data_IF_250212130867
#
_entry.id   IF_250212130867
#
_cell.length_a   1.000
_cell.length_b   1.000
_cell.length_c   1.000
_cell.angle_alpha   90.00
_cell.angle_beta   90.00
_cell.angle_gamma   90.00
#
_symmetry.space_group_name_H-M   'P 1'
#
loop_
_entity.id
_entity.type
_entity.pdbx_description
1 polymer ?
#
# COMPACT_ATOMS: atom_id res chain seq x y z
N UNK A 1 19.53 29.43 10.62
CA UNK A 1 19.07 27.97 10.38
C UNK A 1 17.89 27.75 10.77
N UNK A 2 16.46 26.91 9.65
CA UNK A 2 15.16 27.31 10.01
C UNK A 2 14.72 25.40 9.71
N UNK A 3 15.11 24.43 10.93
CA UNK A 3 15.20 23.33 11.43
C UNK A 3 14.10 22.66 12.52
N UNK A 4 13.51 21.49 12.80
CA UNK A 4 12.87 21.39 14.06
C UNK A 4 13.76 21.59 14.96
N UNK A 5 13.39 21.71 16.16
CA UNK A 5 13.90 21.40 17.46
C UNK A 5 14.27 19.67 17.88
N UNK A 6 13.50 18.90 17.44
CA UNK A 6 13.58 17.12 17.42
C UNK A 6 14.60 17.27 16.56
N UNK A 7 15.70 17.62 15.85
CA UNK A 7 16.76 17.43 15.05
C UNK A 7 18.25 17.16 16.14
N UNK A 8 18.52 15.75 15.64
CA UNK A 8 19.42 15.38 16.54
C UNK A 8 20.78 15.38 16.03
N UNK A 9 20.91 16.13 14.59
CA UNK A 9 21.58 16.50 13.82
C UNK A 9 21.97 16.92 12.55
N UNK A 10 22.80 18.32 12.27
CA UNK A 10 22.49 19.09 11.30
C UNK A 10 23.77 18.32 10.06
N UNK A 11 23.89 17.56 9.27
CA UNK A 11 24.32 17.24 8.41
C UNK A 11 24.13 18.21 6.60
N UNK A 12 24.50 19.03 5.71
CA UNK A 12 23.56 19.96 4.86
C UNK A 12 23.85 19.10 3.82
N UNK A 13 23.32 19.42 3.09
CA UNK A 13 23.39 19.07 1.41
C UNK A 13 23.96 20.08 0.68
N UNK A 14 24.79 19.11 -0.46
CA UNK A 14 25.43 19.95 -1.36
C UNK A 14 24.88 20.95 -1.79
N UNK A 15 25.33 22.22 -2.21
CA UNK A 15 24.57 23.62 -2.43
C UNK A 15 23.44 23.58 -4.32
N UNK A 16 24.41 22.46 -4.79
CA UNK A 16 23.71 21.95 -5.84
C UNK A 16 22.73 20.89 -6.03
N UNK A 17 22.01 20.49 -4.92
CA UNK A 17 21.21 19.65 -4.28
C UNK A 17 19.80 19.65 -4.06
N UNK A 18 19.63 21.01 -4.33
CA UNK A 18 18.17 21.65 -3.41
C UNK A 18 18.53 23.13 -4.11
N UNK A 19 17.25 23.60 -4.06
CA UNK A 19 17.10 25.47 -4.71
C UNK A 19 17.05 26.44 -3.02
N UNK A 20 17.60 27.46 -3.09
CA UNK A 20 17.34 28.55 -2.25
C UNK A 20 15.88 29.03 -2.05
N UNK A 21 15.74 28.88 -1.14
CA UNK A 21 14.28 29.87 -0.97
C UNK A 21 13.25 28.44 -1.84
N UNK A 22 11.86 28.84 -1.69
CA UNK A 22 10.88 27.96 -2.02
C UNK A 22 10.18 28.62 -3.10
N UNK A 23 10.44 29.59 -3.92
CA UNK A 23 9.73 30.78 -4.71
C UNK A 23 8.77 30.92 -4.75
N UNK A 24 8.51 31.47 -3.62
CA UNK A 24 7.42 32.31 -2.78
C UNK A 24 6.40 31.62 -2.60
N UNK A 25 6.23 30.32 -2.89
CA UNK A 25 5.04 29.25 -1.62
C UNK A 25 6.00 29.11 -0.24
N UNK A 26 4.58 28.83 0.90
CA UNK A 26 4.95 28.90 1.61
C UNK A 26 4.61 27.00 1.65
N UNK A 27 5.42 26.66 3.03
CA UNK A 27 4.76 25.32 3.54
C UNK A 27 3.98 24.87 3.89
N UNK A 28 2.83 24.33 3.77
CA UNK A 28 1.61 23.44 3.79
C UNK A 28 1.05 22.11 3.54
N UNK A 29 2.46 21.40 2.98
CA UNK A 29 2.23 20.17 2.63
C UNK A 29 3.66 19.23 3.47
N UNK A 30 3.62 17.85 4.12
CA UNK A 30 4.37 17.11 4.36
C UNK A 30 4.63 15.89 3.46
N UNK A 31 6.01 15.44 3.03
CA UNK A 31 5.86 13.92 1.66
C UNK A 31 6.89 13.44 1.93
N UNK A 32 6.23 12.98 3.12
CA UNK A 32 7.18 11.19 3.68
C UNK A 32 7.91 10.37 2.23
N UNK A 33 8.57 9.98 2.35
CA UNK A 33 9.66 9.34 1.56
C UNK A 33 10.54 8.35 2.28
N UNK A 34 10.32 6.84 1.67
CA UNK A 34 11.21 5.54 1.92
C UNK A 34 12.78 5.79 1.25
N UNK A 35 13.75 5.52 1.79
CA UNK A 35 14.89 5.17 1.91
C UNK A 35 14.98 4.07 0.40
N UNK A 36 14.59 3.17 0.79
CA UNK A 36 14.80 1.96 -0.05
C UNK A 36 15.84 1.04 0.51
N UNK A 37 16.07 1.38 1.86
CA UNK A 37 17.29 0.43 2.26
C UNK A 37 17.65 0.82 3.56
N UNK A 38 18.18 -0.23 4.29
CA UNK A 38 18.39 0.18 5.68
C UNK A 38 20.17 1.00 6.09
N UNK A 39 19.31 2.11 5.40
CA UNK A 39 20.75 2.77 5.78
C UNK A 39 20.73 3.69 7.25
N UNK A 40 21.45 3.96 7.92
CA UNK A 40 21.40 5.26 8.90
C UNK A 40 20.90 6.46 8.49
N UNK A 41 20.23 7.69 9.94
CA UNK A 41 19.93 9.27 9.03
C UNK A 41 21.43 9.72 8.74
N UNK A 42 22.40 9.69 9.15
CA UNK A 42 23.33 10.39 8.82
C UNK A 42 24.07 9.77 7.59
N UNK A 43 24.00 8.15 7.28
CA UNK A 43 24.33 7.62 5.82
C UNK A 43 23.26 8.36 4.80
N UNK A 44 22.27 8.61 4.89
CA UNK A 44 21.05 9.10 4.31
C UNK A 44 21.79 10.89 3.51
N UNK A 45 21.45 11.22 4.57
CA UNK A 45 21.94 12.86 4.57
C UNK A 45 23.25 12.99 3.83
N UNK A 46 24.51 12.44 4.12
CA UNK A 46 25.65 12.19 3.84
C UNK A 46 25.62 11.96 1.92
N UNK A 47 25.15 10.84 1.48
CA UNK A 47 24.65 10.82 -0.01
C UNK A 47 23.70 12.21 -0.40
N UNK A 48 23.63 12.81 0.14
CA UNK A 48 23.37 14.17 -0.56
C UNK A 48 24.50 15.40 -0.48
N UNK A 49 25.28 14.92 0.15
CA UNK A 49 26.88 15.65 -0.08
C UNK A 49 27.04 15.34 -1.34
N UNK A 50 26.74 14.64 -1.79
CA UNK A 50 27.50 14.05 -3.27
C UNK A 50 27.14 15.35 -4.30
N UNK A 51 28.38 16.17 -5.18
CA UNK A 51 27.77 17.22 -5.82
C UNK A 51 27.10 16.42 -7.10
N UNK A 52 26.23 17.53 -7.53
CA UNK A 52 25.37 16.84 -9.08
C UNK A 52 24.59 15.68 -8.59
N UNK A 53 24.43 15.14 -7.53
CA UNK A 53 23.00 14.00 -7.23
C UNK A 53 22.46 14.17 -7.64
N UNK A 54 21.46 15.69 -7.43
CA UNK A 54 20.42 16.07 -8.40
C UNK A 54 18.79 15.95 -6.98
N UNK A 55 19.38 15.40 -5.81
CA UNK A 55 18.39 15.02 -4.68
C UNK A 55 18.35 15.49 -4.10
N UNK A 56 17.81 15.67 -3.20
CA UNK A 56 17.61 15.93 -1.18
C UNK A 56 16.39 15.69 -0.72
N UNK A 57 16.35 15.77 0.89
CA UNK A 57 15.58 16.07 1.62
C UNK A 57 15.40 17.00 2.59
N UNK A 58 14.42 17.59 3.13
CA UNK A 58 14.64 18.68 4.35
C UNK A 58 14.99 17.75 6.17
N UNK A 59 14.61 16.51 5.52
CA UNK A 59 15.04 15.53 7.10
C UNK A 59 15.46 14.21 6.37
N UNK A 60 16.29 13.16 7.42
CA UNK A 60 16.47 11.89 6.99
C UNK A 60 16.25 11.11 8.50
N UNK A 61 14.96 10.23 8.38
CA UNK A 61 14.94 9.81 9.82
C UNK A 61 15.27 7.72 9.89
N UNK A 62 16.18 7.67 10.31
CA UNK A 62 17.16 6.37 11.00
C UNK A 62 16.03 5.89 11.35
N UNK A 63 16.36 3.74 11.27
CA UNK A 63 15.65 3.25 11.96
C UNK A 63 15.54 3.10 13.52
N UNK A 64 15.99 3.15 13.79
CA UNK A 64 16.89 4.17 15.30
C UNK A 64 16.04 5.14 16.34
N UNK A 65 15.02 6.07 15.12
CA UNK A 65 14.47 6.74 15.15
C UNK A 65 15.20 8.01 15.24
N UNK A 66 16.76 8.51 15.01
CA UNK A 66 17.63 9.80 14.87
C UNK A 66 17.34 10.63 13.87
N UNK A 67 16.83 11.69 13.73
CA UNK A 67 16.57 12.68 12.79
C UNK A 67 17.46 14.06 12.78
N UNK A 68 17.79 13.80 11.50
CA UNK A 68 18.94 14.15 10.43
C UNK A 68 18.22 15.18 9.71
N UNK A 69 18.97 16.94 10.02
CA UNK A 69 18.42 17.88 8.74
C UNK A 69 19.33 17.81 7.99
N UNK A 70 18.50 18.04 6.96
CA UNK A 70 20.20 18.31 5.58
C UNK A 70 19.81 19.38 4.91
N UNK A 71 18.10 19.65 4.85
CA UNK A 71 18.22 21.15 3.75
C UNK A 71 17.37 21.79 4.60
N UNK A 72 17.75 22.87 4.72
CA UNK A 72 16.72 24.05 5.91
C UNK A 72 15.60 24.57 5.58
N UNK A 73 14.44 24.42 6.52
CA UNK A 73 13.38 24.54 5.87
C UNK A 73 12.61 25.32 5.24
N UNK A 74 13.39 26.58 5.42
CA UNK A 74 13.77 27.99 4.27
C UNK A 74 13.71 27.23 2.68
N UNK A 75 14.48 26.26 2.15
CA UNK A 75 14.91 26.23 1.29
C UNK A 75 14.00 25.04 0.56
N UNK A 76 13.63 24.97 -0.77
CA UNK A 76 13.63 23.59 -1.40
C UNK A 76 14.05 22.23 -1.82
N UNK A 77 13.91 21.17 -0.96
CA UNK A 77 14.96 20.34 -1.23
C UNK A 77 13.96 19.17 -2.47
N UNK A 78 14.93 18.61 -2.90
CA UNK A 78 14.34 17.63 -4.53
C UNK A 78 14.07 16.52 -4.50
N UNK A 79 13.20 16.10 -4.28
CA UNK A 79 12.46 15.02 -3.30
C UNK A 79 11.71 14.04 -4.04
N UNK A 80 10.43 15.05 -4.48
CA UNK A 80 9.08 14.61 -5.35
C UNK A 80 9.03 14.73 -6.70
N UNK A 81 10.13 14.77 -7.37
CA UNK A 81 10.36 15.51 -8.42
C UNK A 81 9.51 16.44 -9.37
N UNK A 82 8.99 17.16 -8.38
CA UNK A 82 7.93 17.75 -8.83
C UNK A 82 7.93 19.37 -7.61
N UNK A 83 8.76 20.14 -8.99
CA UNK A 83 8.38 21.65 -8.24
C UNK A 83 8.01 22.18 -7.26
N UNK A 84 6.58 22.01 -7.71
CA UNK A 84 5.44 22.78 -6.71
C UNK A 84 4.96 21.80 -5.81
N UNK A 85 5.09 20.69 -5.61
CA UNK A 85 5.10 20.14 -4.63
C UNK A 85 6.09 20.34 -3.82
N UNK A 86 7.33 20.10 -4.22
CA UNK A 86 8.63 20.32 -3.22
C UNK A 86 8.73 21.71 -2.74
N UNK A 87 8.09 22.67 -3.40
CA UNK A 87 8.29 24.55 -2.94
C UNK A 87 7.20 24.30 -1.72
N UNK A 88 6.46 23.49 -1.81
CA UNK A 88 5.14 23.63 -0.36
C UNK A 88 5.64 22.04 0.36
N UNK A 89 5.67 22.06 0.27
CA UNK A 89 6.31 20.63 1.39
C UNK A 89 7.95 20.40 2.24
N UNK A 90 7.71 19.97 3.57
CA UNK A 90 9.09 19.45 4.22
C UNK A 90 8.52 17.94 3.62
N UNK A 91 9.91 17.82 2.91
CA UNK A 91 10.26 16.08 2.36
C UNK A 91 11.21 15.60 3.79
N UNK A 92 11.02 14.07 4.08
CA UNK A 92 11.26 13.00 4.73
C UNK A 92 11.67 12.06 4.28
N UNK A 93 13.58 11.75 4.31
CA UNK A 93 13.48 10.31 3.56
C UNK A 93 13.85 9.42 4.81
N UNK A 94 12.78 8.31 5.29
CA UNK A 94 13.11 6.86 6.40
C UNK A 94 13.57 5.96 6.00
N UNK A 95 14.04 5.53 6.53
CA UNK A 95 15.29 4.36 6.22
C UNK A 95 14.19 3.15 6.81
N UNK A 96 14.20 1.97 5.88
CA UNK A 96 13.58 0.28 6.23
C UNK A 96 14.22 0.09 6.89
N UNK A 97 13.45 -0.78 8.17
CA UNK A 97 14.09 -1.90 8.48
C UNK A 97 14.08 -2.70 8.15
N UNK A 98 13.18 -3.35 7.06
CA UNK A 98 13.15 -4.97 5.95
C UNK A 98 13.03 -4.16 4.38
N UNK A 99 13.86 -4.88 3.80
CA UNK A 99 13.63 -4.87 2.34
C UNK A 99 12.83 -5.55 1.73
N UNK A 100 12.23 -6.95 2.15
CA UNK A 100 11.35 -7.30 1.46
C UNK A 100 9.87 -6.77 1.49
N UNK A 101 9.93 -6.32 2.58
CA UNK A 101 8.21 -5.75 2.99
C UNK A 101 8.01 -4.59 3.02
N UNK A 102 9.61 -3.48 3.24
CA UNK A 102 9.72 -2.00 3.10
C UNK A 102 9.17 -1.68 4.42
N UNK A 103 9.42 -1.92 5.68
CA UNK A 103 8.75 -1.62 6.76
C UNK A 103 9.60 -0.73 7.20
N UNK A 104 9.18 0.10 7.97
CA UNK A 104 9.55 0.97 8.92
C UNK A 104 9.70 0.46 9.97
N UNK A 105 10.74 0.70 11.38
CA UNK A 105 10.96 0.41 12.97
C UNK A 105 9.55 1.81 13.18
N UNK A 106 9.16 0.96 14.73
CA UNK A 106 8.33 1.88 15.31
C UNK A 106 9.02 3.15 16.08
N UNK A 107 10.38 2.97 16.04
CA UNK A 107 11.13 4.45 16.49
C UNK A 107 11.22 5.45 15.40
N UNK A 108 11.49 5.02 14.25
CA UNK A 108 11.62 5.96 12.76
C UNK A 108 9.94 6.46 12.83
N UNK A 109 8.91 5.36 13.03
CA UNK A 109 7.26 6.09 12.93
C UNK A 109 7.10 7.28 14.20
N UNK A 110 7.68 6.72 15.28
CA UNK A 110 7.32 7.92 16.07
C UNK A 110 8.33 8.75 16.36
N UNK A 111 9.58 9.01 15.42
CA UNK A 111 10.10 10.04 15.31
C UNK A 111 9.20 10.98 13.51
N UNK A 112 8.61 10.05 13.48
CA UNK A 112 8.33 10.97 12.04
C UNK A 112 6.86 11.62 12.59
N UNK A 113 5.99 10.71 13.04
CA UNK A 113 4.55 11.38 13.83
C UNK A 113 5.15 12.74 14.84
N UNK A 114 6.22 12.69 15.70
CA UNK A 114 6.17 13.99 16.02
C UNK A 114 6.97 14.97 15.52
N UNK A 115 7.92 14.76 14.27
CA UNK A 115 8.18 15.69 13.22
C UNK A 115 7.42 16.32 12.62
N UNK A 116 6.36 15.52 12.06
CA UNK A 116 5.17 16.01 11.62
C UNK A 116 4.40 17.16 12.26
N UNK A 117 4.10 16.05 13.86
CA UNK A 117 3.35 17.80 14.77
C UNK A 117 3.67 18.74 14.54
N UNK A 118 5.62 18.93 15.23
CA UNK A 118 5.82 19.96 15.09
C UNK A 118 6.37 20.95 13.90
N UNK A 119 6.30 20.37 12.30
CA UNK A 119 6.36 20.83 11.68
C UNK A 119 4.79 21.45 10.95
N UNK A 120 4.16 20.74 11.23
CA UNK A 120 2.19 21.45 11.07
C UNK A 120 1.54 22.43 12.26
N UNK A 121 2.61 22.05 13.95
CA UNK A 121 2.58 23.45 14.49
C UNK A 121 3.28 24.93 14.31
N UNK A 122 4.42 24.89 13.47
CA UNK A 122 5.10 25.73 13.43
C UNK A 122 4.58 26.66 11.93
N UNK A 123 4.00 25.58 10.99
CA UNK A 123 3.23 26.44 9.99
C UNK A 123 2.25 26.50 9.89
N UNK A 124 1.33 25.91 10.90
CA UNK A 124 0.13 26.38 10.91
C UNK A 124 -1.21 25.53 10.16
N UNK A 125 -0.68 24.03 9.70
CA UNK A 125 -1.78 23.08 9.15
C UNK A 125 -1.62 21.77 9.87
N UNK A 126 -2.72 21.22 9.44
CA UNK A 126 -3.32 20.17 9.68
C UNK A 126 -3.19 18.58 8.66
N UNK A 127 -2.49 17.54 8.70
CA UNK A 127 -2.65 16.76 7.22
C UNK A 127 -3.46 16.29 7.12
N UNK A 128 -4.00 16.32 6.15
CA UNK A 128 -4.85 15.94 5.24
C UNK A 128 -4.66 14.93 3.82
N UNK A 129 -5.24 13.60 4.09
CA UNK A 129 -4.55 12.58 3.16
C UNK A 129 -5.49 12.01 2.15
N UNK A 130 -5.83 12.58 0.91
CA UNK A 130 -6.92 12.43 -0.08
C UNK A 130 -6.89 11.44 -0.75
N UNK A 131 -5.18 11.10 -0.95
CA UNK A 131 -5.39 9.71 -1.92
C UNK A 131 -4.54 10.39 -3.50
N UNK A 132 -4.69 11.61 -3.18
CA UNK A 132 -3.81 12.36 -4.80
C UNK A 132 -2.82 13.56 -4.20
N UNK A 133 -2.50 14.34 -5.16
CA UNK A 133 -1.77 15.30 -4.67
C UNK A 133 -2.23 16.64 -4.16
N UNK A 134 -4.01 16.84 -3.65
CA UNK A 134 -4.64 17.98 -3.15
C UNK A 134 -4.47 17.68 -1.86
N UNK A 135 -4.26 16.84 -1.25
CA UNK A 135 -4.12 16.95 0.08
C UNK A 135 -3.09 17.58 0.74
N UNK A 136 -2.70 18.27 2.29
CA UNK A 136 -1.16 18.25 2.83
C UNK A 136 -0.25 17.41 3.03
N UNK A 137 -0.67 15.87 3.29
CA UNK A 137 -0.18 14.89 2.91
C UNK A 137 -0.16 14.05 1.77
N UNK A 138 1.16 14.19 1.63
CA UNK A 138 1.35 13.41 -0.07
C UNK A 138 2.60 12.37 -0.51
N UNK A 139 2.88 11.41 -1.56
CA UNK A 139 3.82 10.78 -1.68
C UNK A 139 4.34 11.01 -2.86
N UNK A 140 5.57 10.55 -3.12
CA UNK A 140 6.39 10.98 -4.56
C UNK A 140 5.43 10.29 -5.78
N UNK A 141 4.43 8.97 -4.81
CA UNK A 141 4.36 8.29 -6.26
C UNK A 141 3.19 9.29 -7.25
N UNK A 142 2.81 10.22 -6.13
CA UNK A 142 1.93 10.80 -7.16
C UNK A 142 2.08 11.79 -8.33
N UNK A 143 3.17 11.90 -8.36
CA UNK A 143 4.38 12.94 -9.24
C UNK A 143 5.11 12.47 -9.78
N UNK A 144 5.82 11.32 -9.92
CA UNK A 144 6.30 10.22 -10.63
C UNK A 144 6.02 8.93 -10.45
N UNK A 145 6.72 8.64 -11.96
CA UNK A 145 6.75 6.53 -12.11
C UNK A 145 7.62 6.44 -10.88
N UNK A 146 7.33 5.76 -9.44
CA UNK A 146 8.15 5.28 -8.52
C UNK A 146 7.10 4.49 -7.83
N UNK A 147 7.54 3.63 -6.85
CA UNK A 147 7.23 3.01 -5.64
C UNK A 147 7.14 4.00 -5.00
N UNK A 148 7.94 4.79 -4.08
CA UNK A 148 8.21 5.33 -3.48
C UNK A 148 6.89 6.44 -2.72
N UNK A 149 6.33 5.64 -1.27
CA UNK A 149 6.98 5.98 -0.19
C UNK A 149 7.25 4.59 0.20
N UNK A 150 7.21 3.35 -0.92
CA UNK A 150 6.83 1.82 -0.54
C UNK A 150 5.59 1.55 -0.21
N UNK A 151 4.75 0.30 0.07
CA UNK A 151 3.69 -0.20 0.47
C UNK A 151 3.26 -0.16 1.32
N UNK A 152 3.85 -0.08 2.40
CA UNK A 152 4.69 -0.48 3.87
C UNK A 152 3.75 1.09 4.21
N UNK A 153 4.55 1.87 3.86
CA UNK A 153 4.52 3.75 4.18
C UNK A 153 3.01 3.98 3.28
N UNK A 154 3.11 3.74 2.43
CA UNK A 154 1.52 4.28 1.59
C UNK A 154 0.09 3.59 2.53
N UNK A 155 0.20 2.28 2.32
CA UNK A 155 -0.39 1.98 3.70
C UNK A 155 -0.85 2.67 4.76
N UNK A 156 -0.07 3.57 5.48
CA UNK A 156 0.12 4.33 6.30
C UNK A 156 -0.21 5.78 6.55
N UNK A 157 -0.26 6.02 5.49
CA UNK A 157 -0.80 7.69 5.23
C UNK A 157 -1.70 7.82 5.98
N UNK A 158 -3.11 7.30 5.75
CA UNK A 158 -4.07 7.98 6.25
C UNK A 158 -3.91 7.75 8.52
N UNK A 159 -3.80 6.53 8.48
CA UNK A 159 -2.63 7.32 9.99
C UNK A 159 -2.01 8.13 11.04
N UNK A 160 -1.17 8.13 9.91
CA UNK A 160 -0.17 9.04 9.53
C UNK A 160 -1.19 10.73 10.11
N UNK A 161 -1.72 10.77 9.34
CA UNK A 161 -2.54 12.10 9.36
C UNK A 161 -3.54 12.16 10.73
N UNK A 162 -4.02 10.76 10.94
CA UNK A 162 -4.99 10.62 12.44
C UNK A 162 -4.27 11.21 12.92
N UNK A 163 -2.86 10.53 13.54
CA UNK A 163 -2.37 10.28 14.81
C UNK A 163 -1.39 12.07 14.78
N UNK A 164 -1.30 12.22 13.81
CA UNK A 164 -0.50 13.91 13.95
C UNK A 164 -1.38 14.67 14.41
N UNK A 165 -3.17 14.59 13.57
CA UNK A 165 -3.84 15.96 14.12
C UNK A 165 -4.51 15.77 15.36
N UNK A 166 -5.08 13.99 15.84
CA UNK A 166 -4.90 14.11 17.12
C UNK A 166 -4.18 14.75 18.09
N UNK A 167 -2.99 14.63 18.12
CA UNK A 167 -1.94 15.23 18.98
C UNK A 167 -1.85 16.70 19.06
N UNK A 168 -2.38 17.22 17.94
CA UNK A 168 -2.43 18.97 17.44
C UNK A 168 -3.34 19.07 18.54
N UNK A 169 -4.49 18.45 18.28
CA UNK A 169 -6.06 18.92 19.42
C UNK A 169 -6.01 18.55 20.52
N UNK A 170 -4.08 17.94 21.62
CA UNK A 170 -3.98 17.92 22.72
C UNK A 170 -4.62 16.51 23.28
N UNK A 171 -4.94 15.59 22.33
CA UNK A 171 -5.18 14.38 22.59
C UNK A 171 -4.13 13.64 22.97
N UNK A 172 -3.86 13.24 24.02
CA UNK A 172 -2.72 12.17 24.38
C UNK A 172 -2.94 10.97 24.15
N UNK A 173 -2.45 10.58 22.63
CA UNK A 173 -2.65 9.67 22.01
C UNK A 173 -1.59 8.74 22.59
N UNK A 174 -1.73 8.08 23.63
CA UNK A 174 -0.43 7.51 23.88
C UNK A 174 0.37 6.69 22.27
N UNK A 175 1.31 7.05 22.74
CA UNK A 175 2.21 6.32 21.69
C UNK A 175 1.57 4.78 21.45
N UNK A 176 0.61 5.31 20.26
CA UNK A 176 0.26 3.90 19.60
C UNK A 176 1.77 3.31 19.02
N UNK A 177 2.48 2.45 19.59
CA UNK A 177 3.30 1.74 19.53
C UNK A 177 2.60 0.78 18.29
N UNK A 178 3.20 0.96 16.97
CA UNK A 178 2.86 0.40 15.99
C UNK A 178 2.48 -1.03 16.86
N UNK A 179 1.19 -1.06 16.56
CA UNK A 179 0.72 -2.39 16.85
C UNK A 179 1.56 -3.16 16.23
N UNK A 180 2.03 -4.24 17.41
CA UNK A 180 3.51 -4.84 16.97
C UNK A 180 3.26 -5.87 15.53
N UNK A 181 3.89 -5.52 14.51
CA UNK A 181 3.90 -5.49 13.24
C UNK A 181 2.55 -7.02 13.04
N UNK A 182 1.40 -6.43 12.89
CA UNK A 182 0.02 -7.21 13.14
C UNK A 182 0.35 -8.77 11.95
N UNK A 183 0.57 -9.57 12.93
CA UNK A 183 0.96 -11.19 12.40
C UNK A 183 2.42 -11.87 13.04
N UNK A 184 2.47 -10.94 13.88
CA UNK A 184 3.16 -11.92 14.90
C UNK A 184 2.96 -12.32 15.74
N UNK A 185 1.55 -12.45 16.47
CA UNK A 185 0.71 -13.26 17.18
C UNK A 185 0.35 -14.33 17.18
N UNK A 186 0.34 -14.27 15.72
CA UNK A 186 -0.02 -16.07 15.34
C UNK A 186 0.80 -16.93 14.66
N UNK A 187 1.02 -18.14 14.58
CA UNK A 187 2.00 -18.58 13.32
C UNK A 187 0.92 -19.17 12.37
N UNK A 188 1.52 -19.70 11.17
CA UNK A 188 1.12 -21.06 10.49
C UNK A 188 0.65 -21.91 10.85
N UNK A 189 -0.86 -22.70 11.16
CA UNK A 189 -1.11 -23.62 11.68
C UNK A 189 -1.94 -23.33 12.88
N UNK A 190 -1.75 -22.25 13.69
CA UNK A 190 -2.60 -21.59 14.65
C UNK A 190 -4.34 -21.75 14.00
N UNK A 191 -5.35 -22.68 14.90
CA UNK A 191 -7.10 -22.31 14.96
C UNK A 191 -7.34 -21.42 15.48
N UNK A 192 -8.07 -20.51 14.78
CA UNK A 192 -8.44 -19.54 15.29
C UNK A 192 -9.96 -19.21 14.98
N UNK A 193 -10.90 -18.42 15.98
CA UNK A 193 -11.72 -17.42 15.44
C UNK A 193 -11.77 -16.63 15.59
N UNK A 194 -13.01 -15.67 14.21
CA UNK A 194 -12.32 -14.04 14.26
C UNK A 194 -13.69 -13.37 13.60
N UNK A 195 -14.16 -12.68 13.84
CA UNK A 195 -15.46 -11.70 13.77
C UNK A 195 -15.00 -11.07 12.77
N UNK A 196 -13.86 -11.26 11.45
CA UNK A 196 -13.61 -10.30 10.23
C UNK A 196 -12.93 -10.92 9.43
N UNK A 197 -13.45 -10.90 7.93
CA UNK A 197 -12.61 -11.31 6.73
C UNK A 197 -12.52 -9.97 6.21
N UNK A 198 -11.20 -9.88 5.72
CA UNK A 198 -10.86 -9.12 4.79
C UNK A 198 -11.06 -9.98 3.10
N UNK A 199 -10.99 -9.89 1.99
CA UNK A 199 -10.61 -10.51 0.62
C UNK A 199 -9.90 -10.17 0.27
N UNK A 200 -8.99 -9.50 1.25
CA UNK A 200 -6.97 -9.50 0.65
C UNK A 200 -6.88 -8.52 1.98
N UNK A 201 -5.22 -9.21 1.78
CA UNK A 201 -4.40 -8.93 3.11
C UNK A 201 -4.13 -6.90 3.42
N UNK A 202 -4.79 -6.32 2.49
CA UNK A 202 -4.63 -4.95 2.36
C UNK A 202 -5.96 -4.37 2.79
N UNK A 203 -6.91 -5.07 3.18
CA UNK A 203 -8.13 -4.12 3.59
C UNK A 203 -8.92 -3.03 2.72
N UNK A 204 -8.24 -3.25 1.27
CA UNK A 204 -8.82 -2.67 0.35
C UNK A 204 -10.11 -3.16 -0.42
N UNK A 205 -10.57 -3.69 -0.13
CA UNK A 205 -11.50 -4.73 -0.68
C UNK A 205 -12.71 -4.76 0.30
N UNK A 206 -13.63 -5.71 0.06
CA UNK A 206 -15.06 -5.83 0.75
C UNK A 206 -14.33 -6.47 2.29
N UNK A 207 -14.60 -5.65 3.31
CA UNK A 207 -14.86 -6.63 4.43
C UNK A 207 -16.37 -7.34 4.64
N UNK A 208 -15.75 -8.52 5.51
CA UNK A 208 -17.21 -9.10 5.93
C UNK A 208 -17.47 -9.20 7.66
N UNK A 209 -17.93 -9.00 8.10
CA UNK A 209 -18.48 -8.99 9.54
C UNK A 209 -19.12 -10.43 9.75
N UNK A 210 -19.16 -11.16 10.40
CA UNK A 210 -19.49 -12.33 11.16
C UNK A 210 -18.63 -13.05 12.00
N UNK A 211 -18.99 -14.15 12.15
CA UNK A 211 -18.42 -15.56 13.10
C UNK A 211 -17.45 -16.40 12.27
N UNK A 212 -16.03 -16.58 11.70
CA UNK A 212 -15.39 -17.56 11.54
C UNK A 212 -14.31 -18.29 12.25
N UNK A 213 -14.57 -19.37 11.59
CA UNK A 213 -13.14 -20.29 12.59
C UNK A 213 -12.45 -20.66 11.14
N UNK A 214 -11.07 -21.22 11.55
CA UNK A 214 -10.45 -21.83 10.45
C UNK A 214 -8.56 -21.98 11.09
N UNK A 215 -7.80 -21.92 10.53
CA UNK A 215 -6.50 -22.03 10.49
C UNK A 215 -5.77 -21.01 10.20
N UNK A 216 -4.92 -20.49 10.31
CA UNK A 216 -4.12 -19.43 9.67
C UNK A 216 -3.25 -20.37 8.89
N UNK A 217 -3.37 -19.87 7.32
CA UNK A 217 -2.74 -20.69 6.47
C UNK A 217 -1.43 -19.85 6.36
N UNK A 218 -1.12 -18.68 6.00
CA UNK A 218 -0.33 -17.82 5.61
C UNK A 218 -0.47 -16.42 6.22
N UNK A 219 1.07 -15.80 6.57
CA UNK A 219 1.66 -14.85 7.93
C UNK A 219 1.99 -13.76 6.91
N UNK A 220 1.46 -12.68 7.01
CA UNK A 220 2.24 -11.36 5.86
C UNK A 220 2.09 -10.12 7.06
N UNK A 221 3.64 -10.28 7.68
CA UNK A 221 3.65 -9.23 8.32
C UNK A 221 3.43 -7.81 8.04
N UNK A 222 3.46 -7.33 8.67
CA UNK A 222 2.77 -6.00 8.24
C UNK A 222 1.70 -4.99 7.47
N UNK A 223 0.77 -6.27 7.10
CA UNK A 223 -0.17 -6.24 6.42
C UNK A 223 -1.49 -5.66 7.43
N UNK A 224 -2.18 -5.23 6.79
CA UNK A 224 -4.04 -5.13 8.11
C UNK A 224 -4.34 -6.00 7.81
N UNK A 225 -4.50 -6.38 7.59
CA UNK A 225 -4.87 -7.97 8.10
C UNK A 225 -4.13 -9.37 7.67
N UNK A 226 -3.23 -9.34 8.35
CA UNK A 226 -2.02 -10.03 8.15
C UNK A 226 -1.99 -11.66 7.98
N UNK A 227 -2.93 -12.08 8.44
CA UNK A 227 -3.51 -13.87 8.77
C UNK A 227 -4.56 -14.11 7.82
N UNK A 228 -3.92 -15.13 6.61
CA UNK A 228 -4.84 -15.74 5.81
C UNK A 228 -5.38 -17.06 6.21
N UNK A 229 -7.04 -17.37 6.71
CA UNK A 229 -7.88 -18.36 7.56
C UNK A 229 -7.92 -18.95 6.49
N UNK A 230 -7.55 -20.38 6.94
CA UNK A 230 -7.57 -21.31 5.62
C UNK A 230 -9.00 -22.39 6.32
N UNK A 231 -10.17 -22.75 5.75
CA UNK A 231 -10.99 -23.59 6.27
C UNK A 231 -10.92 -25.00 5.61
N UNK A 232 -10.93 -26.26 5.89
CA UNK A 232 -10.47 -27.40 5.32
C UNK A 232 -9.73 -27.47 4.37
N UNK A 233 -8.23 -26.92 4.20
CA UNK A 233 -7.21 -26.56 3.57
C UNK A 233 -7.57 -25.21 2.38
N UNK A 234 -9.03 -24.35 2.09
CA UNK A 234 -9.48 -23.55 1.63
C UNK A 234 -8.99 -22.01 2.49
N UNK A 235 -8.60 -21.18 1.51
CA UNK A 235 -8.31 -19.88 1.94
C UNK A 235 -10.47 -19.59 2.19
N UNK A 236 -10.44 -18.90 2.65
CA UNK A 236 -11.76 -18.39 3.51
C UNK A 236 -11.33 -16.41 3.45
N UNK A 237 -10.26 -16.03 3.17
CA UNK A 237 -10.13 -14.65 3.72
C UNK A 237 -8.87 -14.16 4.57
N UNK A 238 -8.50 -12.86 4.84
CA UNK A 238 -7.75 -12.45 5.64
C UNK A 238 -8.29 -11.90 7.12
N UNK A 239 -7.43 -12.01 8.58
CA UNK A 239 -7.92 -11.43 9.76
C UNK A 239 -7.00 -10.70 10.33
N UNK A 240 -6.92 -10.13 11.39
CA UNK A 240 -5.83 -9.36 12.09
C UNK A 240 -6.33 -9.71 13.43
N UNK A 241 -5.28 -9.27 14.10
CA UNK A 241 -4.92 -9.44 15.89
C UNK A 241 -6.18 -8.62 16.44
N UNK A 242 -6.63 -7.79 15.77
CA UNK A 242 -7.85 -7.27 16.75
C UNK A 242 -9.39 -8.01 16.41
N UNK A 243 -9.29 -8.26 15.54
CA UNK A 243 -10.87 -9.37 14.94
C UNK A 243 -10.56 -11.09 15.23
N UNK A 244 -9.01 -11.91 15.90
CA UNK A 244 -9.22 -12.70 16.36
C UNK A 244 -10.18 -13.25 17.77
N UNK A 245 -10.44 -13.91 18.27
CA UNK A 245 -11.13 -13.59 19.80
C UNK A 245 -9.60 -14.71 20.33
N UNK A 246 -9.67 -13.91 21.43
CA UNK A 246 -8.62 -14.10 22.19
C UNK A 246 -8.54 -15.82 23.46
N UNK A 247 -9.98 -16.38 22.73
CA UNK A 247 -10.24 -17.16 24.09
C UNK A 247 -10.78 -17.98 22.89
N UNK A 248 -9.74 -19.52 22.43
CA UNK A 248 -10.13 -20.25 21.55
C UNK A 248 -11.15 -21.21 22.16
N UNK A 249 -12.18 -21.51 22.84
CA UNK A 249 -13.17 -22.24 24.03
C UNK A 249 -14.63 -22.26 22.67
N UNK A 250 -14.23 -23.82 21.94
CA UNK A 250 -15.67 -24.32 22.20
C UNK A 250 -15.91 -23.96 20.33
N UNK A 251 -16.36 -25.24 19.64
CA UNK A 251 -16.66 -25.27 18.28
C UNK A 251 -17.89 -24.99 18.49
N UNK A 252 -18.76 -23.95 18.33
CA UNK A 252 -19.85 -23.24 18.08
C UNK A 252 -20.59 -24.07 17.40
N UNK A 253 -21.56 -24.90 17.73
CA UNK A 253 -22.42 -26.21 16.85
C UNK A 253 -23.06 -25.02 16.33
N UNK A 254 -23.44 -25.94 15.05
CA UNK A 254 -24.33 -25.56 14.11
C UNK A 254 -25.56 -25.10 14.55
N UNK A 255 -25.74 -23.41 13.87
CA UNK A 255 -26.55 -22.87 13.85
C UNK A 255 -26.43 -22.30 12.67
N UNK A 256 -27.23 -22.61 11.54
CA UNK A 256 -27.27 -21.98 10.19
C UNK A 256 -27.34 -20.58 10.60
N UNK A 257 -26.42 -19.76 10.13
CA UNK A 257 -26.13 -18.21 9.79
C UNK A 257 -25.52 -18.30 8.66
N UNK A 258 -26.21 -17.79 7.32
CA UNK A 258 -25.48 -17.95 5.71
C UNK A 258 -24.43 -17.37 5.36
N UNK A 259 -23.39 -18.75 5.62
CA UNK A 259 -22.26 -18.70 5.20
C UNK A 259 -22.12 -17.91 3.17
N UNK A 260 -21.69 -16.42 3.80
CA UNK A 260 -21.08 -16.68 2.00
C UNK A 260 -20.06 -16.93 1.84
N UNK A 261 -19.99 -18.54 1.06
CA UNK A 261 -19.07 -18.77 0.40
C UNK A 261 -19.01 -17.56 -0.69
N UNK A 262 -17.26 -18.03 -1.93
CA UNK A 262 -17.43 -17.52 -3.11
C UNK A 262 -18.56 -18.08 -3.55
N UNK A 263 -19.07 -19.08 -3.40
CA UNK A 263 -20.68 -19.48 -4.21
C UNK A 263 -21.51 -18.41 -4.04
N UNK A 264 -21.79 -17.51 -3.03
CA UNK A 264 -22.68 -16.73 -3.07
C UNK A 264 -21.87 -15.27 -3.74
N UNK A 265 -20.90 -15.42 -4.34
CA UNK A 265 -20.25 -14.39 -4.88
C UNK A 265 -20.14 -14.21 -6.44
N UNK A 266 -20.01 -14.97 -7.23
CA UNK A 266 -19.64 -15.51 -8.36
C UNK A 266 -20.98 -17.34 -8.29
N UNK A 267 -21.89 -16.60 -9.01
CA UNK A 267 -22.57 -18.17 -9.74
C UNK A 267 -22.73 -18.87 -10.97
N UNK A 268 -22.38 -20.27 -11.13
CA UNK A 268 -22.48 -20.45 -12.10
C UNK A 268 -23.80 -19.71 -13.05
N UNK A 269 -23.36 -19.76 -14.54
CA UNK A 269 -24.46 -19.02 -15.23
C UNK A 269 -24.26 -17.76 -15.27
N UNK A 270 -24.04 -16.71 -14.17
CA UNK A 270 -23.63 -15.36 -13.92
C UNK A 270 -22.34 -15.05 -14.57
N UNK A 271 -22.83 -13.33 -15.02
CA UNK A 271 -21.99 -13.10 -15.70
C UNK A 271 -21.27 -11.64 -14.74
N UNK A 272 -19.65 -12.03 -15.18
CA UNK A 272 -18.57 -10.89 -14.28
C UNK A 272 -17.81 -10.08 -14.96
N UNK A 273 -17.45 -9.24 -14.72
CA UNK A 273 -16.27 -8.26 -15.03
C UNK A 273 -15.33 -8.24 -14.31
N UNK A 274 -14.27 -7.51 -14.63
CA UNK A 274 -12.84 -7.86 -13.76
C UNK A 274 -12.38 -6.16 -13.66
N UNK A 275 -11.56 -5.96 -12.92
CA UNK A 275 -11.09 -4.61 -12.19
C UNK A 275 -9.92 -4.51 -13.60
N UNK A 276 -9.44 -3.56 -13.82
CA UNK A 276 -8.11 -3.54 -14.64
C UNK A 276 -7.00 -3.88 -14.55
N UNK A 277 -6.53 -4.69 -15.56
CA UNK A 277 -5.44 -5.60 -15.22
C UNK A 277 -4.55 -4.85 -16.22
N UNK A 278 -3.01 -4.64 -16.16
CA UNK A 278 -1.99 -4.46 -16.82
C UNK A 278 -1.21 -5.87 -16.85
N UNK A 279 -0.81 -6.28 -18.34
CA UNK A 279 0.13 -7.11 -18.88
C UNK A 279 1.07 -7.24 -18.66
N UNK A 280 1.22 -8.34 -18.28
CA UNK A 280 2.35 -8.58 -17.36
C UNK A 280 3.82 -8.92 -18.07
N UNK A 281 5.11 -8.41 -17.74
CA UNK A 281 6.35 -8.46 -18.61
C UNK A 281 6.20 -9.64 -19.36
N UNK A 282 6.02 -10.99 -19.28
CA UNK A 282 5.81 -12.01 -19.55
C UNK A 282 5.27 -11.69 -21.35
N UNK A 283 4.52 -10.85 -21.55
CA UNK A 283 4.15 -9.86 -22.93
C UNK A 283 3.08 -11.24 -23.11
N UNK A 284 2.82 -11.16 -24.39
CA UNK A 284 2.22 -12.50 -24.85
C UNK A 284 2.87 -13.17 -25.66
N UNK A 285 1.81 -14.53 -25.85
CA UNK A 285 2.07 -15.98 -26.18
C UNK A 285 1.23 -16.88 -26.73
N UNK A 286 1.37 -17.49 -27.88
CA UNK A 286 0.51 -18.60 -28.40
C UNK A 286 0.30 -19.44 -27.73
N UNK A 287 -0.96 -20.24 -27.09
CA UNK A 287 -1.32 -21.23 -26.22
C UNK A 287 -2.53 -21.74 -27.10
N UNK A 288 -1.96 -23.11 -27.74
CA UNK A 288 -3.32 -23.68 -28.62
C UNK A 288 -3.50 -22.47 -29.84
N UNK A 289 -4.75 -22.72 -30.14
CA UNK A 289 -5.49 -20.98 -30.83
C UNK A 289 -5.48 -19.76 -30.86
N UNK A 290 -5.17 -19.47 -29.53
CA UNK A 290 -5.10 -18.34 -28.69
C UNK A 290 -3.98 -17.70 -28.74
N UNK A 291 -4.14 -16.61 -29.43
CA UNK A 291 -3.21 -15.51 -28.37
C UNK A 291 -3.48 -14.69 -26.74
N UNK A 292 -2.43 -15.42 -26.08
CA UNK A 292 -2.25 -14.94 -24.42
C UNK A 292 -2.06 -13.74 -23.83
N UNK A 293 -2.28 -12.87 -23.05
CA UNK A 293 -1.73 -12.29 -22.57
C UNK A 293 -1.45 -12.90 -20.42
N UNK A 294 -0.20 -12.61 -20.38
CA UNK A 294 -0.38 -12.76 -19.03
C UNK A 294 -0.43 -12.43 -17.83
N UNK A 295 -2.05 -12.22 -17.11
CA UNK A 295 -2.67 -11.21 -16.17
C UNK A 295 -2.71 -12.21 -15.10
N UNK A 296 -1.64 -11.41 -14.50
CA UNK A 296 -1.23 -12.47 -12.56
C UNK A 296 -2.26 -12.29 -11.65
N UNK A 297 -3.47 -11.39 -11.73
CA UNK A 297 -4.45 -11.36 -10.53
C UNK A 297 -5.57 -12.61 -11.20
N UNK A 298 -5.50 -12.74 -12.13
CA UNK A 298 -6.38 -13.98 -13.09
C UNK A 298 -5.62 -15.04 -12.72
N UNK A 299 -4.11 -15.02 -12.54
CA UNK A 299 -3.51 -16.53 -12.28
C UNK A 299 -2.50 -16.65 -12.95
N UNK A 300 -2.69 -16.03 -14.33
CA UNK A 300 -1.98 -16.71 -15.33
C UNK A 300 -2.18 -16.25 -16.56
N UNK A 301 -1.67 -16.93 -17.90
CA UNK A 301 -2.50 -16.83 -19.12
C UNK A 301 -4.17 -16.90 -19.42
N UNK A 302 -3.99 -15.97 -20.41
CA UNK A 302 -5.62 -15.36 -20.57
C UNK A 302 -5.38 -15.13 -22.29
N UNK A 303 -6.91 -15.62 -22.91
CA UNK A 303 -6.85 -15.34 -24.09
C UNK A 303 -7.10 -13.59 -23.80
N UNK A 304 -7.05 -12.90 -25.38
CA UNK A 304 -6.80 -11.97 -25.16
C UNK A 304 -8.08 -11.27 -26.07
N UNK A 305 -8.87 -11.89 -26.65
CA UNK A 305 -10.05 -12.34 -27.29
C UNK A 305 -11.40 -12.06 -26.29
N UNK A 306 -10.94 -12.40 -25.07
CA UNK A 306 -11.68 -12.14 -24.22
C UNK A 306 -12.03 -11.36 -23.11
N UNK A 307 -11.11 -10.40 -23.33
CA UNK A 307 -10.82 -8.90 -22.59
C UNK A 307 -10.62 -7.65 -23.85
N UNK A 308 -11.37 -6.78 -23.25
CA UNK A 308 -11.27 -5.43 -24.11
C UNK A 308 -9.88 -4.25 -22.97
N UNK A 309 -9.44 -3.82 -23.95
CA UNK A 309 -8.58 -3.04 -24.09
C UNK A 309 -8.83 -1.62 -23.77
N UNK A 310 -8.03 -0.76 -22.28
CA UNK A 310 -8.95 0.38 -21.66
C UNK A 310 -8.54 1.35 -22.65
N UNK A 311 -8.83 2.17 -23.59
CA UNK A 311 -8.48 3.05 -24.44
C UNK A 311 -7.46 4.03 -24.27
N UNK A 312 -6.57 4.46 -24.65
CA UNK A 312 -5.19 5.08 -24.53
C UNK A 312 -4.30 4.43 -23.58
N UNK A 313 -4.75 3.34 -22.93
CA UNK A 313 -4.04 2.66 -22.34
C UNK A 313 -2.34 2.39 -22.69
N UNK A 314 -2.33 1.96 -23.79
CA UNK A 314 -1.32 1.86 -24.68
C UNK A 314 -0.63 2.47 -25.68
N UNK A 315 -1.18 4.09 -25.31
CA UNK A 315 -1.01 5.34 -26.47
C UNK A 315 -2.04 5.51 -27.36
N UNK A 316 -3.43 4.29 -27.94
CA UNK A 316 -4.04 4.30 -29.20
C UNK A 316 -5.05 4.31 -28.49
N UNK A 317 -6.11 4.63 -29.18
CA UNK A 317 -7.56 4.60 -28.53
C UNK A 317 -8.43 4.25 -29.26
N UNK A 318 -7.97 2.82 -29.50
CA UNK A 318 -8.67 1.66 -30.35
C UNK A 318 -8.73 0.30 -29.03
N UNK A 319 -9.80 -0.92 -29.28
CA UNK A 319 -9.79 -2.13 -28.99
C UNK A 319 -8.50 -2.65 -29.17
N UNK A 320 -7.49 -2.32 -29.85
CA UNK A 320 -6.71 -3.38 -30.32
C UNK A 320 -5.12 -3.03 -29.46
N UNK A 321 -4.55 -4.14 -29.21
CA UNK A 321 -3.48 -3.99 -28.47
C UNK A 321 -2.07 -4.08 -29.51
N UNK A 322 -1.77 -2.94 -29.32
CA UNK A 322 -0.47 -2.49 -29.76
C UNK A 322 1.08 -3.14 -28.64
N UNK A 323 0.78 -3.07 -27.87
CA UNK A 323 1.50 -3.32 -27.29
C UNK A 323 1.40 -4.27 -25.63
N UNK A 324 2.49 -4.37 -24.63
CA UNK A 324 2.56 -5.22 -23.98
C UNK A 324 2.46 -4.29 -22.52
N UNK A 325 2.21 -3.06 -22.78
CA UNK A 325 1.99 -1.97 -21.70
C UNK A 325 0.38 -1.83 -21.41
N UNK A 326 -0.49 -2.57 -22.49
CA UNK A 326 -1.84 -2.45 -22.18
C UNK A 326 -2.71 -2.46 -21.06
N UNK A 327 -3.08 -1.51 -20.73
CA UNK A 327 -4.45 -2.20 -19.51
C UNK A 327 -5.74 -2.94 -20.15
N UNK A 328 -5.81 -4.11 -19.61
CA UNK A 328 -7.45 -4.77 -20.23
C UNK A 328 -7.80 -5.12 -18.95
N UNK A 329 -9.54 -5.28 -19.40
CA UNK A 329 -10.05 -5.70 -18.15
C UNK A 329 -11.56 -6.61 -19.16
N UNK A 330 -12.04 -7.63 -18.41
CA UNK A 330 -12.97 -8.21 -18.56
C UNK A 330 -14.03 -7.46 -18.73
N UNK A 331 -14.71 -7.56 -19.65
CA UNK A 331 -16.18 -6.34 -19.54
C UNK A 331 -17.15 -7.13 -19.21
N UNK A 332 -17.56 -8.28 -20.04
CA UNK A 332 -18.53 -9.55 -19.31
C UNK A 332 -18.66 -10.90 -20.17
N UNK A 333 -18.29 -11.78 -18.89
CA UNK A 333 -17.80 -12.99 -19.31
C UNK A 333 -18.90 -13.76 -18.62
N UNK A 334 -19.62 -14.79 -19.29
CA UNK A 334 -20.58 -15.92 -18.23
C UNK A 334 -19.36 -16.71 -17.98
N UNK A 335 -19.83 -17.08 -16.34
CA UNK A 335 -19.23 -17.66 -15.40
C UNK A 335 -19.69 -19.29 -15.63
N UNK A 336 -18.57 -20.29 -16.32
CA UNK A 336 -19.33 -21.30 -17.00
C UNK A 336 -18.69 -22.22 -15.93
N UNK A 337 -18.06 -22.29 -14.63
CA UNK A 337 -18.61 -23.47 -13.07
C UNK A 337 -17.47 -22.66 -12.15
N UNK A 338 -17.91 -23.12 -11.31
CA UNK A 338 -17.05 -22.39 -9.61
C UNK A 338 -16.56 -23.68 -9.55
N UNK A 339 -15.48 -23.89 -8.77
CA UNK A 339 -14.49 -24.80 -7.80
C UNK A 339 -14.37 -23.86 -6.19
N UNK A 340 -15.23 -24.79 -5.31
CA UNK A 340 -15.13 -23.71 -4.32
C UNK A 340 -14.32 -24.47 -3.78
N UNK A 341 -13.50 -25.65 -3.52
CA UNK A 341 -12.12 -26.60 -3.55
C UNK A 341 -10.83 -25.83 -3.43
N UNK A 342 -11.29 -25.16 -4.60
CA UNK A 342 -9.44 -24.77 -5.66
C UNK A 342 -9.85 -23.24 -5.26
N UNK A 343 -10.59 -22.65 -5.15
CA UNK A 343 -11.12 -21.40 -4.72
C UNK A 343 -10.68 -21.15 -6.63
N UNK A 344 -11.39 -21.46 -7.56
CA UNK A 344 -10.91 -20.90 -9.10
C UNK A 344 -12.68 -20.82 -9.45
N UNK A 345 -12.82 -19.59 -10.69
CA UNK A 345 -14.08 -19.95 -11.57
C UNK A 345 -13.87 -20.26 -12.65
N UNK A 346 -14.37 -21.20 -13.94
CA UNK A 346 -14.26 -21.21 -15.38
C UNK A 346 -14.92 -19.98 -15.58
N UNK A 347 -14.48 -19.18 -16.39
CA UNK A 347 -14.63 -17.92 -17.73
C UNK A 347 -14.41 -18.20 -19.05
N UNK A 348 -14.91 -18.45 -20.27
CA UNK A 348 -14.10 -18.44 -21.26
C UNK A 348 -13.80 -19.51 -21.43
N UNK A 349 -13.77 -21.06 -21.33
CA UNK A 349 -13.45 -22.10 -21.13
C UNK A 349 -12.20 -22.43 -20.18
N UNK A 350 -11.57 -20.93 -19.06
CA UNK A 350 -10.26 -21.37 -18.58
C UNK A 350 -11.08 -20.95 -17.14
N UNK A 351 -9.81 -21.37 -16.12
CA UNK A 351 -10.06 -21.82 -15.01
C UNK A 351 -9.19 -20.36 -14.85
N UNK A 352 -9.36 -19.62 -13.66
CA UNK A 352 -8.77 -18.46 -13.20
C UNK A 352 -8.89 -18.03 -11.87
N UNK A 353 -8.28 -17.22 -11.30
CA UNK A 353 -8.23 -16.79 -9.53
C UNK A 353 -9.51 -15.84 -10.18
N UNK A 354 -10.57 -15.91 -8.81
CA UNK A 354 -12.01 -15.01 -8.77
C UNK A 354 -11.91 -13.83 -8.06
N UNK A 355 -10.44 -13.57 -7.43
CA UNK A 355 -10.05 -12.45 -6.85
C UNK A 355 -10.49 -11.10 -7.53
N UNK A 356 -10.22 -10.75 -8.57
CA UNK A 356 -10.34 -9.48 -9.57
C UNK A 356 -11.45 -9.35 -10.18
N UNK A 357 -12.63 -10.48 -10.03
CA UNK A 357 -13.59 -10.14 -10.83
C UNK A 357 -15.32 -9.82 -10.20
N UNK A 358 -15.74 -9.11 -10.22
CA UNK A 358 -17.10 -9.01 -9.99
C UNK A 358 -18.27 -9.60 -10.81
N UNK A 359 -19.15 -9.91 -9.92
CA UNK A 359 -20.49 -10.26 -10.43
C UNK A 359 -21.26 -9.17 -11.18
N UNK A 360 -21.78 -9.42 -12.36
CA UNK A 360 -22.76 -7.97 -12.88
C UNK A 360 -24.05 -8.67 -13.19
N UNK A 361 -25.33 -7.77 -13.50
CA UNK A 361 -26.54 -8.14 -13.66
C UNK A 361 -26.64 -8.25 -15.16
#
# INVERSE_FOLDING_TARGET
>A
MSYSSLTNKYIPASADNYMRGRGGYKVCKITPHHMACKWTAERCAQSFQVSGRMASANYCIGSDGTIVSNVDEENRAWTSSNYYNDCQSITIEIANDNTDTWTISSKAWNALVNLCVDVCKRYGFRLNYTGDSTGSLTEHRMFAATSCPGPYLHSKMPQLAQEVNARLDGQTVAPTQPSAPSGEKYSVGTPICTNTLSVNCYGTSKILKGDWSGTIGRVIKGAKYPYRVDRNGVAIGWTNDSAIDSDPHTPIGTTQSSTETIDQILHEGSYVTSVHMKIGNQGLKKIGDDLCAYLAPLGGWFPIRLVDKVPNSDGYNDNVLHTTNAVVYVSRIRVDAVNVQKNLVKIGGIWVDPTPLTEIA
#
